data_IF_955247613971
#
_entry.id   IF_955247613971
#
_cell.length_a   1.000
_cell.length_b   1.000
_cell.length_c   1.000
_cell.angle_alpha   90.00
_cell.angle_beta   90.00
_cell.angle_gamma   90.00
#
_symmetry.space_group_name_H-M   'P 1'
#
loop_
_entity.id
_entity.type
_entity.pdbx_description
1 polymer ?
#
# COMPACT_ATOMS: atom_id res chain seq x y z
N UNK A 1 -109.54 -2.27 -42.25
CA UNK A 1 -108.33 -2.08 -42.49
C UNK A 1 -107.74 -0.95 -41.39
N UNK A 2 -108.48 -1.14 -40.39
CA UNK A 2 -107.77 -0.47 -39.15
C UNK A 2 -106.75 -1.22 -38.09
N UNK A 3 -107.18 -2.45 -38.27
CA UNK A 3 -106.26 -3.33 -37.00
C UNK A 3 -104.79 -3.86 -37.59
N UNK A 4 -104.41 -3.91 -39.19
CA UNK A 4 -103.06 -3.90 -40.07
C UNK A 4 -102.55 -3.08 -39.48
N UNK A 5 -103.16 -1.65 -39.89
CA UNK A 5 -101.50 -0.40 -39.62
C UNK A 5 -101.37 -0.12 -38.27
N UNK A 6 -101.99 -0.52 -37.36
CA UNK A 6 -101.77 -0.86 -35.69
C UNK A 6 -100.57 -1.88 -35.32
N UNK A 7 -101.04 -2.91 -36.23
CA UNK A 7 -99.87 -4.38 -36.16
C UNK A 7 -98.74 -3.79 -36.30
N UNK A 8 -98.53 -2.91 -38.20
CA UNK A 8 -97.22 -2.55 -38.18
C UNK A 8 -96.40 -1.69 -37.35
N UNK A 9 -97.08 -0.92 -36.52
CA UNK A 9 -96.76 0.41 -36.46
C UNK A 9 -96.14 -0.11 -34.64
N UNK A 10 -96.48 -1.04 -33.92
CA UNK A 10 -96.08 -1.98 -33.08
C UNK A 10 -94.85 -2.58 -33.34
N UNK A 11 -94.80 -3.11 -34.68
CA UNK A 11 -93.49 -4.16 -35.02
C UNK A 11 -92.40 -3.85 -35.55
N UNK A 12 -92.58 -1.84 -36.36
CA UNK A 12 -91.69 -1.51 -36.66
C UNK A 12 -91.00 -0.23 -35.09
N UNK A 13 -92.12 -0.13 -34.16
CA UNK A 13 -91.47 0.29 -32.75
C UNK A 13 -90.48 -0.58 -31.96
N UNK A 14 -90.96 -2.58 -32.03
CA UNK A 14 -90.34 -3.06 -31.48
C UNK A 14 -89.23 -3.32 -31.92
N UNK A 15 -88.56 -3.40 -33.64
CA UNK A 15 -87.48 -3.05 -34.00
C UNK A 15 -86.50 -2.23 -33.99
N UNK A 16 -87.26 -0.99 -34.06
CA UNK A 16 -86.45 0.25 -33.38
C UNK A 16 -85.82 -0.12 -32.22
N UNK A 17 -86.94 -0.59 -31.26
CA UNK A 17 -86.42 -0.74 -29.37
C UNK A 17 -85.03 -1.65 -29.94
N UNK A 18 -85.07 -2.87 -30.23
CA UNK A 18 -84.27 -3.93 -30.34
C UNK A 18 -83.02 -3.70 -31.29
N UNK A 19 -83.07 -2.43 -32.03
CA UNK A 19 -81.57 -2.35 -32.72
C UNK A 19 -81.13 -1.34 -31.78
N UNK A 20 -82.10 -0.72 -31.13
CA UNK A 20 -81.18 1.04 -30.28
C UNK A 20 -80.21 0.15 -28.35
N UNK A 21 -81.03 -1.40 -28.26
CA UNK A 21 -80.70 -2.02 -27.02
C UNK A 21 -79.25 -2.54 -27.59
N UNK A 22 -79.25 -3.53 -28.98
CA UNK A 22 -78.24 -4.05 -29.53
C UNK A 22 -77.04 -3.36 -29.92
N UNK A 23 -77.12 -1.73 -29.89
CA UNK A 23 -76.35 -0.84 -30.01
C UNK A 23 -75.38 -0.07 -28.85
N UNK A 24 -76.75 -0.20 -27.64
CA UNK A 24 -75.79 -0.04 -26.40
C UNK A 24 -75.25 -1.21 -25.85
N UNK A 25 -75.84 -2.44 -26.01
CA UNK A 25 -74.61 -3.82 -25.54
C UNK A 25 -73.85 -3.87 -25.95
N UNK A 26 -73.40 -3.42 -27.75
CA UNK A 26 -72.73 -3.21 -28.25
C UNK A 26 -71.26 -2.34 -27.55
N UNK A 27 -71.55 -1.15 -27.51
CA UNK A 27 -70.59 -0.18 -26.78
C UNK A 27 -70.46 -0.37 -25.29
N UNK A 28 -71.42 -1.35 -24.67
CA UNK A 28 -70.58 -1.67 -23.38
C UNK A 28 -69.95 -2.55 -23.44
N UNK A 29 -70.01 -3.49 -24.10
CA UNK A 29 -68.86 -4.44 -24.49
C UNK A 29 -67.68 -3.90 -25.44
N UNK A 30 -67.26 -2.93 -25.70
CA UNK A 30 -66.38 -1.88 -26.32
C UNK A 30 -65.80 -1.38 -25.31
N UNK A 31 -66.29 -0.66 -24.12
CA UNK A 31 -66.28 -0.11 -22.75
C UNK A 31 -65.15 -1.17 -21.41
N UNK A 32 -65.87 -1.88 -21.87
CA UNK A 32 -64.99 -3.23 -20.92
C UNK A 32 -64.03 -3.81 -21.88
N UNK A 33 -64.02 -4.38 -22.85
CA UNK A 33 -62.82 -4.75 -23.91
C UNK A 33 -61.96 -3.22 -23.43
N UNK A 34 -61.44 -1.96 -23.48
CA UNK A 34 -61.16 -1.14 -23.34
C UNK A 34 -60.47 -0.86 -21.57
N UNK A 35 -61.53 -0.94 -21.09
CA UNK A 35 -61.28 -0.96 -19.49
C UNK A 35 -60.27 -2.28 -19.50
N UNK A 36 -60.20 -3.57 -19.58
CA UNK A 36 -59.50 -4.72 -19.64
C UNK A 36 -58.07 -4.37 -19.70
N UNK A 37 -58.05 -3.64 -21.31
CA UNK A 37 -57.04 -3.45 -21.91
C UNK A 37 -56.33 -2.40 -21.15
N UNK A 38 -56.59 -1.34 -21.15
CA UNK A 38 -56.53 -0.43 -20.05
C UNK A 38 -55.61 -0.82 -18.45
N UNK A 39 -56.21 -2.26 -17.92
CA UNK A 39 -55.99 -2.63 -16.94
C UNK A 39 -54.59 -3.50 -16.95
N UNK A 40 -54.04 -4.09 -18.36
CA UNK A 40 -53.56 -4.70 -18.83
C UNK A 40 -52.25 -3.93 -18.78
N UNK A 41 -52.57 -2.82 -19.28
CA UNK A 41 -51.44 -1.97 -20.03
C UNK A 41 -50.95 -1.57 -18.24
N UNK A 42 -51.63 -0.99 -17.80
CA UNK A 42 -51.01 -0.79 -16.13
C UNK A 42 -50.25 -1.88 -15.52
N UNK A 43 -50.69 -3.17 -15.49
CA UNK A 43 -50.03 -4.04 -14.65
C UNK A 43 -48.74 -4.36 -15.17
N UNK A 44 -48.32 -4.44 -16.60
CA UNK A 44 -47.59 -4.07 -17.40
C UNK A 44 -46.39 -3.17 -17.53
N UNK A 45 -47.03 -2.01 -16.90
CA UNK A 45 -46.27 -0.46 -16.62
C UNK A 45 -45.47 -0.79 -15.40
N UNK A 46 -46.38 -1.21 -14.13
CA UNK A 46 -46.19 -1.34 -13.15
C UNK A 46 -44.66 -1.95 -12.98
N UNK A 47 -45.03 -3.54 -13.92
CA UNK A 47 -43.74 -4.75 -13.85
C UNK A 47 -42.71 -4.43 -14.25
N UNK A 48 -42.79 -3.19 -15.63
CA UNK A 48 -41.83 -3.05 -16.22
C UNK A 48 -40.79 -1.98 -15.41
N UNK A 49 -41.43 -1.41 -14.85
CA UNK A 49 -40.89 -0.03 -14.13
C UNK A 49 -40.34 -0.54 -13.43
N UNK A 50 -41.00 -1.92 -11.92
CA UNK A 50 -40.60 -2.59 -11.09
C UNK A 50 -38.56 -3.22 -11.78
N UNK A 51 -39.05 -3.95 -12.95
CA UNK A 51 -38.09 -4.72 -14.00
C UNK A 51 -36.86 -3.20 -14.00
N UNK A 52 -36.93 -2.25 -14.58
CA UNK A 52 -36.08 -0.77 -14.42
C UNK A 52 -35.66 -0.70 -12.72
N UNK A 53 -36.01 -0.74 -12.35
CA UNK A 53 -35.63 -0.27 -10.90
C UNK A 53 -35.01 -1.42 -9.89
N UNK A 54 -35.13 -2.50 -10.48
CA UNK A 54 -33.88 -3.70 -9.99
C UNK A 54 -33.12 -3.69 -10.69
N UNK A 55 -33.00 -3.56 -12.13
CA UNK A 55 -31.99 -3.50 -13.23
C UNK A 55 -30.79 -2.10 -12.57
N UNK A 56 -31.18 -1.25 -12.19
CA UNK A 56 -30.67 -0.03 -11.89
C UNK A 56 -30.18 -0.38 -10.39
N UNK A 57 -30.68 -0.88 -9.39
CA UNK A 57 -30.32 -0.73 -8.34
C UNK A 57 -29.22 -2.34 -8.94
N UNK A 58 -28.77 -3.01 -9.71
CA UNK A 58 -27.95 -4.20 -10.15
C UNK A 58 -26.44 -3.61 -10.03
N UNK A 59 -26.95 -2.72 -11.04
CA UNK A 59 -25.76 -1.74 -11.99
C UNK A 59 -25.45 -1.00 -11.09
N UNK A 60 -25.79 -0.66 -9.81
CA UNK A 60 -25.33 -0.04 -9.18
C UNK A 60 -24.61 -0.80 -7.67
N UNK A 61 -25.03 -1.64 -7.65
CA UNK A 61 -24.30 -2.50 -6.65
C UNK A 61 -23.06 -3.66 -7.37
N UNK A 62 -23.09 -3.44 -8.48
CA UNK A 62 -21.67 -3.75 -9.03
C UNK A 62 -20.80 -2.90 -9.36
N UNK A 63 -21.46 -1.73 -9.04
CA UNK A 63 -20.49 -0.26 -9.89
C UNK A 63 -19.60 -0.19 -8.35
N UNK A 64 -20.43 -0.35 -7.18
CA UNK A 64 -20.02 -0.24 -5.84
C UNK A 64 -18.89 -1.45 -5.52
N UNK A 65 -19.61 -2.69 -5.85
CA UNK A 65 -18.64 -3.70 -5.23
C UNK A 65 -17.34 -3.96 -6.32
N UNK A 66 -16.96 -3.53 -6.89
CA UNK A 66 -16.33 -2.90 -8.43
C UNK A 66 -15.37 -1.65 -7.14
N UNK A 67 -15.91 -0.72 -7.36
CA UNK A 67 -15.17 -0.01 -6.51
C UNK A 67 -14.13 -0.11 -5.21
N UNK A 68 -14.95 -0.42 -4.48
CA UNK A 68 -14.80 -1.72 -3.50
C UNK A 68 -13.70 -2.41 -3.54
N UNK A 69 -13.89 -3.62 -4.47
CA UNK A 69 -12.50 -4.79 -4.66
C UNK A 69 -11.38 -3.78 -5.74
N UNK A 70 -11.51 -2.66 -6.24
CA UNK A 70 -10.14 -1.79 -6.53
C UNK A 70 -9.63 -1.22 -5.38
N UNK A 71 -10.39 -0.58 -4.47
CA UNK A 71 -9.96 0.24 -3.03
C UNK A 71 -9.35 -0.86 -2.35
N UNK A 72 -9.59 -2.40 -2.05
CA UNK A 72 -9.28 -3.45 -1.67
C UNK A 72 -7.96 -3.83 -2.00
N UNK A 73 -7.70 -3.54 -3.17
CA UNK A 73 -6.29 -3.84 -3.93
C UNK A 73 -5.52 -2.59 -3.77
N UNK A 74 -6.04 -1.82 -3.53
CA UNK A 74 -4.83 -0.69 -3.88
C UNK A 74 -4.57 -0.41 -1.94
N UNK A 75 -5.23 -0.92 -1.49
CA UNK A 75 -4.78 -1.17 0.29
C UNK A 75 -3.75 -2.28 0.34
N UNK A 76 -4.09 -3.50 -0.23
CA UNK A 76 -3.22 -4.48 -0.15
C UNK A 76 -2.01 -4.45 -0.78
N UNK A 77 -1.86 -3.65 -2.31
CA UNK A 77 -0.66 -3.34 -2.76
C UNK A 77 0.08 -2.70 -2.15
N UNK A 78 -0.46 -1.65 -1.37
CA UNK A 78 0.49 -0.34 -0.31
C UNK A 78 0.85 -1.50 0.65
N UNK A 79 0.38 -2.24 1.66
CA UNK A 79 0.03 -3.29 2.35
C UNK A 79 1.46 -3.92 1.94
N UNK A 80 1.84 -4.53 0.86
CA UNK A 80 2.44 -5.18 0.10
C UNK A 80 4.20 -4.66 0.51
N UNK A 81 3.88 -3.14 -0.20
CA UNK A 81 5.01 -2.39 -0.42
C UNK A 81 5.63 -2.12 1.01
N UNK A 82 4.62 -1.87 1.48
CA UNK A 82 5.23 -0.87 3.33
C UNK A 82 5.61 -2.20 3.97
N UNK A 83 5.39 -3.25 3.99
CA UNK A 83 6.06 -4.52 4.55
C UNK A 83 7.54 -4.81 3.90
N UNK A 84 7.56 -4.98 2.31
CA UNK A 84 8.83 -5.25 1.98
C UNK A 84 9.99 -4.06 2.34
N UNK A 85 9.48 -2.73 2.42
CA UNK A 85 10.39 -1.80 2.90
C UNK A 85 10.37 -2.13 4.11
N UNK A 86 9.88 -2.36 5.48
CA UNK A 86 10.05 -3.17 6.48
C UNK A 86 11.26 -4.04 6.73
N UNK A 87 10.98 -4.97 5.60
CA UNK A 87 11.76 -6.04 5.73
C UNK A 87 13.00 -5.94 5.17
N UNK A 88 13.18 -4.86 3.96
CA UNK A 88 14.57 -4.61 3.86
C UNK A 88 15.06 -3.62 4.79
N UNK A 89 14.16 -2.94 5.67
CA UNK A 89 15.56 -2.03 6.55
C UNK A 89 15.78 -2.55 7.86
N UNK A 90 14.86 -3.92 8.24
CA UNK A 90 15.24 -4.82 9.06
C UNK A 90 16.41 -6.28 8.56
N UNK A 91 16.48 -5.88 7.19
CA UNK A 91 17.84 -6.84 6.73
C UNK A 91 19.15 -6.18 7.04
N UNK A 92 18.97 -4.92 6.25
CA UNK A 92 20.04 -3.65 6.35
C UNK A 92 20.34 -2.90 8.24
N UNK A 93 19.87 -3.42 8.45
CA UNK A 93 20.40 -3.15 9.55
C UNK A 93 20.60 -4.29 10.40
N UNK A 94 20.59 -5.55 10.55
CA UNK A 94 21.54 -6.64 10.96
C UNK A 94 22.48 -7.22 9.99
N UNK A 95 22.36 -7.46 9.09
CA UNK A 95 23.88 -7.07 8.19
C UNK A 95 24.83 -5.99 8.27
N UNK A 96 24.26 -4.73 8.67
CA UNK A 96 24.86 -3.29 8.66
C UNK A 96 25.19 -3.78 10.38
N UNK A 97 25.27 -4.43 11.51
CA UNK A 97 25.51 -4.85 12.88
C UNK A 97 26.43 -6.14 12.29
N UNK A 98 26.04 -7.42 11.53
CA UNK A 98 26.98 -8.45 11.62
C UNK A 98 28.19 -8.08 10.56
N UNK A 99 28.05 -6.77 9.98
CA UNK A 99 29.50 -6.72 9.06
C UNK A 99 30.15 -5.41 9.57
N UNK A 100 29.77 -4.63 10.63
CA UNK A 100 30.29 -3.25 11.56
C UNK A 100 31.13 -2.42 10.55
N UNK A 101 29.63 -1.96 9.67
CA UNK A 101 29.44 -1.27 8.38
C UNK A 101 28.33 -0.17 9.30
N UNK A 102 28.04 1.19 8.48
CA UNK A 102 27.03 2.24 8.34
C UNK A 102 26.02 1.80 7.88
N UNK A 103 24.67 1.93 8.73
CA UNK A 103 23.65 0.89 8.01
C UNK A 103 22.75 2.42 7.00
N UNK A 104 23.03 3.55 7.30
CA UNK A 104 22.39 4.59 7.01
C UNK A 104 22.98 4.67 5.33
N UNK A 105 24.58 4.51 5.45
CA UNK A 105 25.32 4.13 4.42
C UNK A 105 24.43 3.20 2.92
N UNK A 106 24.45 1.83 3.73
CA UNK A 106 24.13 0.53 3.62
C UNK A 106 22.80 0.85 2.63
N UNK A 107 21.82 1.40 3.37
CA UNK A 107 20.56 1.92 3.21
C UNK A 107 20.25 2.51 1.88
N UNK A 108 21.08 3.27 1.70
CA UNK A 108 21.23 4.36 0.57
C UNK A 108 21.74 3.36 -0.39
N UNK A 109 22.69 2.75 -0.66
CA UNK A 109 23.00 1.82 -1.29
C UNK A 109 21.86 0.49 -2.36
N UNK A 110 21.99 0.49 -3.76
CA UNK A 110 21.22 -0.21 -4.81
C UNK A 110 20.98 -1.94 -3.98
N UNK A 111 19.88 -2.38 -4.48
CA UNK A 111 19.40 -3.48 -3.75
C UNK A 111 18.61 -4.10 -2.82
N UNK A 112 17.60 -4.60 -3.32
CA UNK A 112 15.84 -4.49 -2.38
C UNK A 112 16.55 -6.16 -1.57
N UNK A 113 17.34 -7.13 -2.31
CA UNK A 113 17.34 -8.78 -1.33
C UNK A 113 18.79 -8.62 -0.71
N UNK A 114 18.65 -9.90 0.17
CA UNK A 114 19.12 -10.03 1.48
C UNK A 114 20.76 -10.37 0.79
N UNK A 115 20.73 -10.75 -0.48
CA UNK A 115 22.14 -10.89 -0.90
C UNK A 115 22.74 -10.12 -1.39
N UNK A 116 22.02 -8.93 -1.98
CA UNK A 116 22.59 -7.77 -2.84
C UNK A 116 23.07 -7.01 -1.21
N UNK A 117 22.07 -7.01 -0.50
CA UNK A 117 22.36 -5.99 0.56
C UNK A 117 23.83 -6.35 1.66
N UNK A 118 24.03 -7.72 2.03
CA UNK A 118 25.34 -8.59 2.21
C UNK A 118 26.35 -8.00 1.06
N UNK A 119 26.10 -8.48 -0.13
CA UNK A 119 27.55 -7.89 -1.58
C UNK A 119 27.88 -6.60 -1.11
N UNK A 120 26.68 -5.73 -1.23
CA UNK A 120 27.46 -4.16 -0.84
C UNK A 120 28.06 -3.48 0.99
N UNK A 121 27.26 -4.28 1.78
CA UNK A 121 28.00 -4.31 3.24
C UNK A 121 29.54 -4.88 3.44
N UNK A 122 29.96 -5.96 2.67
CA UNK A 122 31.13 -6.63 2.15
C UNK A 122 32.14 -5.86 1.80
N UNK A 123 31.41 -4.93 0.39
CA UNK A 123 32.05 -3.87 -0.39
C UNK A 123 32.44 -2.71 0.63
N UNK A 124 31.85 -2.47 1.66
CA UNK A 124 31.93 -0.92 2.46
C UNK A 124 32.75 -1.49 3.57
N UNK A 125 32.51 -2.67 3.84
CA UNK A 125 33.55 -3.43 4.96
C UNK A 125 35.19 -3.38 4.70
N UNK A 126 35.29 -3.99 3.63
CA UNK A 126 36.65 -3.64 2.54
C UNK A 126 37.11 -2.11 2.05
N UNK A 127 35.97 -1.27 2.21
CA UNK A 127 36.67 0.36 1.88
C UNK A 127 37.14 0.76 3.38
N UNK A 128 36.38 0.36 4.12
CA UNK A 128 36.83 1.11 5.41
C UNK A 128 37.75 0.28 6.27
N UNK A 129 38.20 -0.98 5.91
CA UNK A 129 40.08 -1.41 6.32
C UNK A 129 40.75 -1.07 5.83
N UNK A 130 40.47 -1.00 4.26
CA UNK A 130 41.23 0.05 3.61
C UNK A 130 41.75 1.44 3.97
N UNK A 131 40.60 1.85 4.42
CA UNK A 131 40.94 3.45 5.45
C UNK A 131 41.95 3.20 6.44
N UNK A 132 42.86 2.67 6.08
CA UNK A 132 43.84 3.17 7.62
C UNK A 132 43.88 4.67 8.12
N UNK A 133 43.03 5.28 9.06
CA UNK A 133 42.62 6.14 9.22
C UNK A 133 44.03 6.13 10.43
N UNK A 134 45.16 6.00 10.87
CA UNK A 134 46.17 6.51 11.25
C UNK A 134 47.33 5.70 10.63
N UNK A 135 48.68 6.63 10.28
CA UNK A 135 50.00 6.62 10.18
C UNK A 135 50.18 5.43 11.05
N UNK A 136 50.45 3.76 10.76
CA UNK A 136 51.06 2.61 11.94
C UNK A 136 52.55 3.12 12.09
N UNK A 137 52.78 4.37 11.81
CA UNK A 137 54.18 5.07 12.14
C UNK A 137 54.23 4.81 13.80
N UNK A 138 55.02 4.21 14.37
CA UNK A 138 55.38 4.54 16.26
C UNK A 138 55.68 5.74 15.87
N UNK A 139 55.30 6.61 17.06
CA UNK A 139 55.68 7.83 17.45
C UNK A 139 57.01 7.98 17.83
N UNK A 140 58.01 8.34 17.04
CA UNK A 140 59.78 8.61 17.09
C UNK A 140 59.83 9.19 18.03
N UNK A 141 59.03 9.86 18.98
CA UNK A 141 58.90 10.49 20.74
C UNK A 141 59.52 9.46 21.88
N UNK A 142 59.43 8.04 21.89
CA UNK A 142 60.34 7.24 22.15
C UNK A 142 61.71 6.89 21.77
N UNK A 143 62.64 7.98 21.74
CA UNK A 143 63.91 7.91 21.67
C UNK A 143 63.97 6.73 23.32
N UNK A 144 64.46 5.95 23.40
CA UNK A 144 65.36 5.22 24.62
C UNK A 144 66.41 6.44 25.23
N UNK A 145 65.78 6.69 26.44
CA UNK A 145 66.84 7.33 27.24
C UNK A 145 67.93 7.16 27.14
N UNK A 146 69.16 8.03 26.74
CA UNK A 146 70.28 8.31 26.69
C UNK A 146 70.60 7.50 27.44
N UNK A 147 71.92 6.27 27.13
CA UNK A 147 72.14 5.21 28.07
C UNK A 147 73.35 6.03 28.84
N UNK A 148 72.93 6.19 30.07
CA UNK A 148 74.49 6.65 31.35
C UNK A 148 75.41 6.37 31.30
N UNK A 149 76.41 7.29 31.07
CA UNK A 149 77.89 6.83 30.69
C UNK A 149 78.91 7.60 31.65
N UNK A 150 80.03 7.51 32.10
CA UNK A 150 80.92 7.99 32.87
C UNK A 150 80.46 9.31 32.78
N UNK A 151 81.35 9.76 31.83
CA UNK A 151 80.98 10.93 30.97
C UNK A 151 79.64 12.11 32.30
N UNK A 152 78.65 11.25 31.40
CA UNK A 152 77.58 11.67 32.17
C UNK A 152 77.12 12.26 33.70
N UNK A 153 77.87 10.91 34.38
CA UNK A 153 77.90 10.90 36.01
C UNK A 153 78.86 11.86 36.00
N UNK A 154 79.72 11.91 35.37
CA UNK A 154 81.13 12.52 35.99
C UNK A 154 80.51 14.69 36.11
N UNK A 155 79.55 15.05 34.94
CA UNK A 155 78.86 15.95 34.52
C UNK A 155 78.37 16.56 35.32
N UNK A 156 77.59 15.34 36.30
CA UNK A 156 76.49 15.76 37.18
C UNK A 156 77.17 17.25 38.47
N UNK A 157 76.38 18.06 38.33
CA UNK A 157 77.11 19.61 39.14
C UNK A 157 77.19 19.11 40.48
N UNK A 158 76.38 18.54 40.97
CA UNK A 158 76.04 17.88 42.73
C UNK A 158 76.82 16.85 42.86
N UNK A 159 78.19 17.17 43.93
CA UNK A 159 78.83 16.25 44.45
C UNK A 159 78.23 15.44 45.14
N UNK A 160 77.00 15.38 45.87
CA UNK A 160 76.47 13.86 46.51
C UNK A 160 75.48 13.11 45.64
N UNK A 161 74.72 13.89 44.22
CA UNK A 161 74.19 13.28 43.80
C UNK A 161 74.89 12.63 42.34
N UNK A 162 75.95 12.86 42.46
CA UNK A 162 77.43 12.39 41.47
C UNK A 162 77.98 11.00 42.29
N UNK A 163 78.12 11.14 43.35
CA UNK A 163 78.34 9.81 43.88
C UNK A 163 77.32 8.83 44.21
N UNK A 164 76.04 9.03 44.42
CA UNK A 164 75.28 8.28 44.47
C UNK A 164 74.91 7.45 43.06
N UNK A 165 74.80 8.29 41.85
CA UNK A 165 74.51 7.58 40.97
C UNK A 165 75.88 6.96 40.40
N UNK A 166 77.21 7.07 40.74
CA UNK A 166 78.21 6.39 40.73
C UNK A 166 78.20 5.01 41.09
N UNK A 167 77.66 4.69 42.21
CA UNK A 167 77.03 3.92 43.40
C UNK A 167 76.40 3.16 42.56
N UNK A 168 75.21 3.61 41.93
CA UNK A 168 73.60 2.84 41.74
C UNK A 168 74.31 2.27 40.02
N UNK A 169 75.41 3.11 39.70
CA UNK A 169 75.94 2.65 38.06
C UNK A 169 77.62 2.12 38.11
N UNK A 170 77.98 1.04 39.40
CA UNK A 170 79.00 1.21 39.75
C UNK A 170 79.91 -0.01 38.67
N UNK A 171 78.87 -1.10 37.46
CA UNK A 171 79.20 -1.66 36.81
C UNK A 171 79.87 -0.78 35.42
N UNK A 172 79.80 0.53 35.42
CA UNK A 172 80.66 1.39 34.47
C UNK A 172 82.15 1.63 34.91
N UNK A 173 82.41 1.45 35.97
CA UNK A 173 83.52 1.57 36.73
C UNK A 173 84.25 0.73 37.38
N UNK A 174 84.26 -0.53 36.92
CA UNK A 174 84.97 -1.77 36.95
C UNK A 174 86.23 -1.69 35.92
#
# INVERSE_FOLDING_TARGET
MAEDATTAATEAAETEQNATERDYDALQAKYDALLETSRKWESRSKANAEKARAYDALAQQQADAQAAADEAKARADKAEADLAGANRQLAVSRIAAEKGVDAEILAAMAGDDADAIAANADKLAVSYAARSLYPSVTDGGANAAPAITTESIEAIKDPLARVMARAEHIDLYR
#
